data_IF_941932405523
#
_entry.id   IF_941932405523
#
_cell.length_a   1.000
_cell.length_b   1.000
_cell.length_c   1.000
_cell.angle_alpha   90.00
_cell.angle_beta   90.00
_cell.angle_gamma   90.00
#
_symmetry.space_group_name_H-M   'P 1'
#
loop_
_entity.id
_entity.type
_entity.pdbx_description
1 polymer ?
#
# COMPACT_ATOMS: atom_id res chain seq x y z
N UNK A 1 -30.07 49.77 -23.43
CA UNK A 1 -30.20 47.84 -23.27
C UNK A 1 -29.63 47.16 -23.86
N UNK A 2 -28.96 47.74 -25.08
CA UNK A 2 -27.93 46.72 -25.56
C UNK A 2 -26.92 46.33 -25.03
N UNK A 3 -26.14 47.27 -23.73
CA UNK A 3 -24.70 47.19 -23.31
C UNK A 3 -25.20 46.46 -21.99
N UNK A 4 -26.56 45.95 -21.55
CA UNK A 4 -26.72 45.36 -20.65
C UNK A 4 -26.76 44.04 -20.91
N UNK A 5 -27.03 43.75 -22.16
CA UNK A 5 -27.50 42.58 -22.64
C UNK A 5 -25.88 41.74 -22.80
N UNK A 6 -24.80 42.76 -23.47
CA UNK A 6 -23.61 42.49 -23.21
C UNK A 6 -22.88 41.70 -22.37
N UNK A 7 -22.92 42.15 -21.06
CA UNK A 7 -23.23 42.12 -20.05
C UNK A 7 -23.55 41.24 -19.28
N UNK A 8 -24.75 40.75 -19.37
CA UNK A 8 -25.36 39.51 -18.93
C UNK A 8 -24.67 38.20 -19.86
N UNK A 9 -24.46 38.18 -21.34
CA UNK A 9 -23.78 37.11 -21.28
C UNK A 9 -22.66 37.16 -21.49
N UNK A 10 -21.37 38.03 -21.30
CA UNK A 10 -20.37 37.66 -20.81
C UNK A 10 -19.92 36.99 -19.34
N UNK A 11 -21.18 37.22 -18.49
CA UNK A 11 -21.00 37.13 -17.34
C UNK A 11 -21.54 35.64 -16.99
N UNK A 12 -22.49 34.71 -18.03
CA UNK A 12 -22.85 33.59 -18.29
C UNK A 12 -21.74 32.80 -18.78
N UNK A 13 -20.89 32.90 -19.78
CA UNK A 13 -20.06 32.51 -20.07
C UNK A 13 -18.42 32.05 -19.43
N UNK A 14 -18.15 33.01 -18.31
CA UNK A 14 -17.34 32.98 -17.04
C UNK A 14 -17.85 32.11 -16.03
N UNK A 15 -19.23 32.17 -16.00
CA UNK A 15 -19.91 30.89 -14.94
C UNK A 15 -19.95 29.55 -15.37
N UNK A 16 -20.03 29.70 -16.69
CA UNK A 16 -20.11 28.14 -17.33
C UNK A 16 -18.55 27.81 -17.98
N UNK A 17 -17.33 28.35 -17.61
CA UNK A 17 -16.14 28.06 -17.76
C UNK A 17 -15.77 27.11 -16.30
N UNK A 18 -16.10 27.20 -15.33
CA UNK A 18 -15.80 26.91 -14.14
C UNK A 18 -15.87 24.74 -13.61
N UNK A 19 -16.17 24.00 -14.83
CA UNK A 19 -16.53 23.24 -14.46
C UNK A 19 -15.85 21.93 -15.47
N UNK A 20 -14.55 22.46 -15.82
CA UNK A 20 -13.10 21.37 -15.76
C UNK A 20 -12.75 21.38 -14.65
N UNK A 21 -13.08 20.64 -13.52
CA UNK A 21 -12.64 20.00 -12.63
C UNK A 21 -11.22 18.72 -13.57
N UNK A 22 -10.23 19.75 -12.72
CA UNK A 22 -8.90 19.12 -13.28
C UNK A 22 -9.04 18.27 -12.38
N UNK A 23 -9.28 16.95 -12.79
CA UNK A 23 -9.28 15.29 -12.18
C UNK A 23 -7.63 15.23 -12.31
N UNK A 24 -6.87 15.92 -11.12
CA UNK A 24 -5.43 15.67 -10.81
C UNK A 24 -5.85 13.92 -10.42
N UNK A 25 -5.10 13.33 -11.33
CA UNK A 25 -4.51 11.60 -11.08
C UNK A 25 -3.82 11.65 -9.82
N UNK A 26 -4.44 11.80 -8.63
CA UNK A 26 -3.44 11.94 -7.74
C UNK A 26 -3.59 10.36 -7.36
N UNK A 27 -1.91 10.57 -7.83
CA UNK A 27 -1.39 9.04 -7.85
C UNK A 27 -1.39 8.35 -6.09
N UNK A 28 -2.24 7.64 -6.04
CA UNK A 28 -2.35 6.65 -5.08
C UNK A 28 -0.97 6.27 -4.76
N UNK A 29 -0.73 6.61 -3.65
CA UNK A 29 0.31 6.27 -2.76
C UNK A 29 0.66 5.03 -2.43
N UNK A 30 0.39 3.93 -2.47
CA UNK A 30 0.15 2.60 -1.76
C UNK A 30 1.50 2.26 -1.43
N UNK A 31 1.60 2.80 0.39
CA UNK A 31 2.96 2.17 0.72
C UNK A 31 2.91 1.57 1.45
N UNK A 32 3.49 -0.07 0.99
CA UNK A 32 3.72 -1.03 2.14
C UNK A 32 4.67 -0.89 3.21
N UNK A 33 4.80 -1.20 4.48
CA UNK A 33 5.36 -0.96 5.31
C UNK A 33 5.20 -2.65 5.93
N UNK A 34 6.47 -2.97 6.09
CA UNK A 34 6.51 -4.72 6.53
C UNK A 34 7.63 -4.25 7.82
N UNK A 35 7.24 -4.35 8.74
CA UNK A 35 8.32 -4.69 10.25
C UNK A 35 8.53 -6.22 10.30
N UNK A 36 10.10 -6.50 9.71
CA UNK A 36 10.42 -7.87 10.90
C UNK A 36 11.21 -8.00 11.42
N UNK A 37 11.37 -9.30 12.35
CA UNK A 37 11.96 -9.65 13.32
C UNK A 37 12.83 -9.81 12.91
N UNK A 38 14.65 -9.01 13.19
CA UNK A 38 15.11 -9.37 12.71
C UNK A 38 16.59 -10.49 13.42
N UNK A 39 15.62 -10.69 14.18
CA UNK A 39 16.69 -11.69 15.09
C UNK A 39 17.30 -13.38 14.45
N UNK A 40 18.60 -13.72 14.47
CA UNK A 40 19.33 -14.62 13.98
C UNK A 40 18.41 -15.81 15.18
N UNK A 41 17.64 -16.48 14.16
CA UNK A 41 16.95 -17.92 14.55
C UNK A 41 18.04 -19.24 14.14
N UNK A 42 18.33 -19.82 15.46
CA UNK A 42 18.91 -21.10 15.70
C UNK A 42 17.83 -22.39 15.40
N UNK A 43 17.98 -23.25 14.25
CA UNK A 43 17.18 -24.50 14.17
C UNK A 43 18.39 -25.19 15.23
N UNK A 44 17.85 -26.01 16.31
CA UNK A 44 18.58 -27.36 16.93
C UNK A 44 18.04 -28.06 16.66
N UNK A 45 18.98 -29.52 16.45
CA UNK A 45 18.96 -31.04 16.30
C UNK A 45 19.59 -31.84 16.59
N UNK A 46 19.10 -32.76 17.79
CA UNK A 46 19.50 -33.40 18.53
C UNK A 46 19.63 -34.86 17.96
N UNK A 47 20.37 -36.11 17.84
CA UNK A 47 20.75 -37.28 17.23
C UNK A 47 21.36 -38.16 18.99
N UNK A 48 20.65 -38.94 18.64
CA UNK A 48 21.25 -39.95 19.60
C UNK A 48 21.24 -41.73 18.68
N UNK A 49 22.56 -42.36 18.92
CA UNK A 49 22.63 -43.61 17.85
C UNK A 49 22.51 -43.24 16.32
N UNK A 50 22.72 -41.76 15.88
CA UNK A 50 22.62 -41.61 14.25
C UNK A 50 21.35 -41.49 13.99
N UNK A 51 20.01 -41.13 14.91
CA UNK A 51 18.66 -41.02 14.93
C UNK A 51 18.08 -40.04 15.54
N UNK A 52 17.64 -39.27 15.16
CA UNK A 52 17.23 -37.91 15.49
C UNK A 52 16.24 -38.15 16.41
N UNK A 53 16.15 -37.09 17.63
CA UNK A 53 15.86 -37.48 18.47
C UNK A 53 14.49 -36.38 19.26
N UNK A 54 15.17 -35.10 18.50
CA UNK A 54 14.50 -33.61 18.97
C UNK A 54 14.71 -32.85 17.78
N UNK A 55 14.55 -31.44 16.90
CA UNK A 55 14.80 -30.94 16.83
C UNK A 55 13.54 -29.10 16.48
N UNK A 56 14.19 -27.94 17.07
CA UNK A 56 13.30 -26.96 17.05
C UNK A 56 12.70 -26.07 16.07
N UNK A 57 11.98 -25.49 16.15
CA UNK A 57 11.90 -24.65 15.16
C UNK A 57 11.57 -23.04 14.88
N UNK A 58 12.27 -22.45 13.93
CA UNK A 58 12.33 -21.41 14.01
C UNK A 58 11.11 -20.52 13.25
N UNK A 59 10.37 -19.47 14.07
CA UNK A 59 9.11 -19.02 14.05
C UNK A 59 9.61 -17.14 13.23
N UNK A 60 9.37 -16.82 11.99
CA UNK A 60 9.37 -15.36 11.37
C UNK A 60 7.87 -14.75 12.04
N UNK A 61 7.90 -13.47 12.61
CA UNK A 61 6.74 -13.12 12.22
C UNK A 61 7.02 -11.53 11.74
N UNK A 62 5.91 -11.26 10.78
CA UNK A 62 5.53 -9.88 9.83
C UNK A 62 4.48 -9.53 10.29
N UNK A 63 5.01 -8.06 10.32
CA UNK A 63 3.97 -7.32 11.12
C UNK A 63 3.58 -5.93 9.86
N UNK A 64 2.52 -5.70 9.36
CA UNK A 64 1.98 -4.82 8.59
C UNK A 64 0.78 -3.77 9.63
N UNK A 65 1.34 -3.61 10.72
CA UNK A 65 -0.13 -2.79 11.09
C UNK A 65 0.32 -1.22 10.87
N UNK A 66 1.63 -1.09 10.62
CA UNK A 66 1.62 0.09 10.07
C UNK A 66 1.38 0.49 8.78
N UNK A 67 1.16 -0.15 7.98
CA UNK A 67 0.51 -0.06 6.94
C UNK A 67 -0.63 0.26 6.34
N UNK A 68 -0.74 1.73 5.68
CA UNK A 68 -2.17 2.56 5.86
C UNK A 68 -2.01 2.38 4.17
N UNK A 69 -3.37 1.97 3.59
CA UNK A 69 -3.44 2.15 2.18
C UNK A 69 -5.12 2.37 1.93
N UNK A 70 -5.02 3.36 0.75
CA UNK A 70 -6.64 3.34 0.29
C UNK A 70 -7.26 2.26 -0.54
N UNK A 71 -6.29 1.47 -0.97
CA UNK A 71 -6.43 0.28 -1.71
C UNK A 71 -6.03 -0.91 -0.63
N UNK A 72 -6.91 -1.89 -0.68
CA UNK A 72 -6.91 -3.44 0.20
C UNK A 72 -6.06 -3.80 -0.58
N UNK A 73 -4.93 -4.71 0.21
CA UNK A 73 -3.77 -5.54 0.14
C UNK A 73 -4.34 -7.28 -0.31
N UNK A 74 -4.51 -7.37 -1.63
CA UNK A 74 -4.80 -8.46 -2.05
C UNK A 74 -4.45 -9.95 -1.58
N UNK A 75 -2.99 -9.79 -1.70
CA UNK A 75 -1.84 -10.66 -2.37
C UNK A 75 -0.76 -10.66 -1.69
N UNK A 76 -0.04 -11.52 -0.08
CA UNK A 76 1.38 -11.17 0.52
C UNK A 76 1.73 -12.23 0.43
N UNK A 77 3.32 -12.99 0.55
CA UNK A 77 4.12 -14.47 0.81
C UNK A 77 5.41 -14.08 0.54
N UNK A 78 5.91 -14.75 1.20
CA UNK A 78 7.40 -14.99 1.49
C UNK A 78 7.69 -15.94 -0.22
N UNK A 79 8.81 -15.18 -1.33
CA UNK A 79 9.48 -16.05 -2.46
C UNK A 79 10.77 -16.38 -1.84
N UNK A 80 10.79 -17.88 -2.14
CA UNK A 80 12.69 -18.06 -1.04
C UNK A 80 12.90 -19.15 -2.81
N UNK A 81 13.99 -18.00 -3.32
CA UNK A 81 14.42 -18.84 -4.38
C UNK A 81 15.37 -19.71 -3.94
N UNK A 82 15.32 -20.92 -4.59
CA UNK A 82 15.98 -22.50 -4.73
C UNK A 82 17.43 -22.44 -5.13
#
# INVERSE_FOLDING_TARGET
MRQTVLFAGIVCLLLSSGCLGLVSNEEIQTKLVVDVDQSTQLIETSYEQGEMISSSTATFTFDFSQTNSDVSVHTYGVDIDD
#
